data_IF_723344632931
#
_entry.id   IF_723344632931
#
_cell.length_a   1.000
_cell.length_b   1.000
_cell.length_c   1.000
_cell.angle_alpha   90.00
_cell.angle_beta   90.00
_cell.angle_gamma   90.00
#
_symmetry.space_group_name_H-M   'P 1'
#
loop_
_entity.id
_entity.type
_entity.pdbx_description
1 polymer ?
#
# COMPACT_ATOMS: atom_id res chain seq x y z
N UNK A 1 -4.66 -4.00 -7.19
CA UNK A 1 -6.04 -3.88 -7.88
C UNK A 1 -6.51 -2.48 -7.43
N UNK A 2 -6.65 -1.69 -6.69
CA UNK A 2 -7.05 -0.22 -6.32
C UNK A 2 -6.17 0.48 -7.27
N UNK A 3 -5.46 0.90 -7.23
CA UNK A 3 -4.70 1.67 -8.03
C UNK A 3 -4.53 1.57 -9.76
N UNK A 4 -5.59 0.69 -10.43
CA UNK A 4 -5.91 0.03 -11.84
C UNK A 4 -7.23 0.98 -11.43
N UNK A 5 -8.45 -0.20 -10.69
CA UNK A 5 -9.54 0.38 -10.52
C UNK A 5 -9.67 1.84 -10.62
N UNK A 6 -8.78 3.06 -9.58
CA UNK A 6 -8.83 4.56 -9.56
C UNK A 6 -8.34 5.12 -10.69
N UNK A 7 -7.63 4.69 -11.37
CA UNK A 7 -6.90 5.03 -12.85
C UNK A 7 -7.95 4.84 -13.84
N UNK A 8 -8.49 3.72 -14.28
CA UNK A 8 -9.21 3.24 -15.39
C UNK A 8 -10.88 3.60 -14.84
N UNK A 9 -11.35 3.77 -13.74
CA UNK A 9 -12.71 3.76 -13.42
C UNK A 9 -12.98 5.48 -12.66
N UNK A 10 -12.43 5.93 -11.55
CA UNK A 10 -12.63 7.40 -11.55
C UNK A 10 -12.36 7.89 -11.82
N UNK A 11 -10.63 8.21 -12.71
CA UNK A 11 -10.22 9.33 -13.85
C UNK A 11 -10.54 8.88 -14.66
N UNK A 12 -11.00 7.46 -15.54
CA UNK A 12 -11.43 7.31 -17.02
C UNK A 12 -10.16 7.41 -17.71
N UNK A 13 -8.39 7.15 -17.23
CA UNK A 13 -7.46 7.23 -17.64
C UNK A 13 -7.30 5.69 -19.07
N UNK A 14 -7.27 5.99 -20.71
CA UNK A 14 -7.08 5.15 -21.46
C UNK A 14 -6.82 3.84 -20.58
N UNK A 15 -7.00 2.65 -20.83
CA UNK A 15 -6.30 1.49 -20.54
C UNK A 15 -4.73 1.11 -21.35
N UNK A 16 -4.50 1.62 -22.13
CA UNK A 16 -3.25 1.63 -22.42
C UNK A 16 -1.95 2.38 -21.68
N UNK A 17 -2.79 3.76 -20.92
CA UNK A 17 -1.93 4.76 -20.48
C UNK A 17 -1.73 4.39 -19.31
N UNK A 18 -2.47 3.60 -18.00
CA UNK A 18 -2.34 2.78 -17.32
C UNK A 18 -1.54 1.79 -17.58
N UNK A 19 -1.57 0.67 -18.23
CA UNK A 19 -0.92 -0.23 -18.28
C UNK A 19 0.41 0.30 -18.67
N UNK A 20 1.21 1.32 -19.24
CA UNK A 20 2.03 1.76 -19.60
C UNK A 20 2.87 2.31 -18.38
N UNK A 21 2.09 2.84 -17.36
CA UNK A 21 2.30 3.75 -16.26
C UNK A 21 2.64 2.76 -15.28
N UNK A 22 2.23 1.38 -14.93
CA UNK A 22 2.32 0.09 -14.19
C UNK A 22 3.66 -0.35 -14.57
N UNK A 23 3.09 -0.22 -16.05
CA UNK A 23 4.80 -1.19 -16.52
C UNK A 23 6.26 -0.92 -15.81
N UNK A 24 6.48 0.81 -16.29
CA UNK A 24 7.09 1.91 -15.80
C UNK A 24 7.47 1.30 -13.99
N UNK A 25 6.70 1.77 -13.09
CA UNK A 25 6.63 1.08 -12.04
C UNK A 25 7.57 0.04 -11.47
N UNK A 26 7.21 -1.18 -12.03
CA UNK A 26 8.08 -2.52 -12.46
C UNK A 26 9.38 -2.35 -12.72
N UNK A 27 9.56 -1.55 -13.43
CA UNK A 27 11.11 -1.05 -14.08
C UNK A 27 11.90 0.00 -13.18
N UNK A 28 11.56 0.34 -11.76
CA UNK A 28 12.26 1.53 -10.72
C UNK A 28 12.90 0.73 -10.37
N UNK A 29 14.39 0.82 -9.91
CA UNK A 29 15.07 0.38 -9.38
C UNK A 29 14.74 1.07 -7.89
N UNK A 30 15.31 -0.65 -7.21
CA UNK A 30 15.45 -0.39 -5.74
C UNK A 30 13.32 -0.48 -5.21
N UNK A 31 12.75 -0.52 -6.62
CA UNK A 31 11.10 -1.45 -6.41
C UNK A 31 11.10 -2.81 -6.37
N UNK A 32 10.26 -3.65 -4.95
CA UNK A 32 10.35 -4.91 -4.70
C UNK A 32 8.83 -5.00 -4.79
N UNK A 33 8.42 -5.55 -6.25
CA UNK A 33 6.89 -6.48 -5.94
C UNK A 33 6.28 -7.23 -5.06
N UNK A 34 5.80 -6.88 -4.36
CA UNK A 34 5.09 -8.30 -3.44
C UNK A 34 3.63 -8.85 -4.20
N UNK A 35 3.52 -10.18 -4.84
CA UNK A 35 2.96 -10.56 -5.40
C UNK A 35 2.02 -11.65 -4.33
N UNK A 36 2.90 -12.28 -3.31
CA UNK A 36 2.07 -12.94 -2.22
C UNK A 36 1.35 -12.00 -0.81
N UNK A 37 0.28 -12.47 -1.08
CA UNK A 37 -1.13 -12.50 0.17
C UNK A 37 -0.99 -13.35 1.60
N UNK A 38 -1.17 -12.86 2.59
CA UNK A 38 -1.82 -14.09 3.76
C UNK A 38 -3.03 -13.78 4.32
N UNK A 39 -3.57 -14.44 3.06
CA UNK A 39 -5.54 -14.20 3.19
C UNK A 39 -6.06 -14.52 4.81
N UNK A 40 -5.14 -15.39 5.61
CA UNK A 40 -5.40 -16.26 6.97
C UNK A 40 -5.36 -14.74 8.30
N UNK A 41 -4.06 -14.04 7.70
CA UNK A 41 -3.96 -12.79 8.57
C UNK A 41 -4.61 -11.91 8.40
N UNK A 42 -4.97 -11.49 6.80
CA UNK A 42 -5.90 -10.50 6.86
C UNK A 42 -7.25 -10.22 7.48
N UNK A 43 -7.51 -11.62 7.36
CA UNK A 43 -9.25 -12.33 7.60
C UNK A 43 -9.08 -11.50 9.37
N UNK A 44 -7.75 -12.67 9.91
CA UNK A 44 -8.42 -12.15 11.23
C UNK A 44 -8.09 -10.59 11.78
N UNK A 45 -7.44 -9.70 11.03
CA UNK A 45 -7.55 -8.82 11.09
C UNK A 45 -8.82 -7.78 10.90
N UNK A 46 -9.26 -8.69 9.64
CA UNK A 46 -10.79 -7.69 9.62
C UNK A 46 -11.67 -8.11 10.19
N UNK A 47 -11.61 -9.11 11.11
CA UNK A 47 -12.64 -9.61 12.25
C UNK A 47 -12.27 -8.61 13.49
N UNK A 48 -10.65 -8.70 13.37
CA UNK A 48 -10.98 -7.66 15.11
C UNK A 48 -10.68 -6.16 15.04
N UNK A 49 -10.48 -5.36 13.62
CA UNK A 49 -10.36 -4.21 13.70
C UNK A 49 -11.66 -3.82 12.52
N UNK A 50 -12.62 -2.53 12.40
CA UNK A 50 -13.17 -2.14 12.02
C UNK A 50 -12.39 -1.26 10.67
N UNK A 51 -11.61 -1.89 9.70
CA UNK A 51 -10.68 -1.21 8.81
C UNK A 51 -11.62 -2.09 7.23
N UNK A 52 -10.93 -1.75 5.93
CA UNK A 52 -11.65 -2.19 4.73
C UNK A 52 -10.82 -3.66 5.05
N UNK A 53 -11.34 -4.33 4.02
CA UNK A 53 -10.32 -5.83 3.89
C UNK A 53 -9.40 -5.37 3.01
N UNK A 54 -9.36 -4.51 2.27
CA UNK A 54 -8.09 -4.31 0.77
C UNK A 54 -6.74 -4.31 1.78
N UNK A 55 -7.05 -3.06 3.09
CA UNK A 55 -6.40 -2.58 4.38
C UNK A 55 -5.57 -3.90 5.16
N UNK A 56 -6.64 -4.41 5.27
CA UNK A 56 -5.82 -5.73 5.99
C UNK A 56 -4.81 -6.74 5.17
N UNK A 57 -5.04 -7.17 3.80
CA UNK A 57 -4.08 -7.32 2.76
C UNK A 57 -2.67 -6.70 2.86
N UNK A 58 -2.83 -5.38 2.72
CA UNK A 58 -1.83 -4.53 2.94
C UNK A 58 -1.26 -4.79 4.07
N UNK A 59 -1.56 -4.16 5.29
CA UNK A 59 -1.23 -5.12 6.64
C UNK A 59 -0.88 -6.21 7.02
N UNK A 60 -1.32 -7.61 6.77
CA UNK A 60 -0.90 -8.31 6.24
C UNK A 60 0.72 -8.61 5.93
N UNK A 61 1.21 -8.01 5.13
CA UNK A 61 2.76 -8.03 4.22
C UNK A 61 3.19 -7.14 4.67
N UNK A 62 3.14 -6.78 5.44
CA UNK A 62 4.35 -5.77 6.59
C UNK A 62 4.61 -6.45 7.27
N UNK A 63 6.28 -6.44 7.37
CA UNK A 63 6.93 -7.36 8.32
C UNK A 63 7.16 -6.23 9.36
N UNK A 64 7.36 -7.12 10.95
CA UNK A 64 7.81 -6.14 11.95
C UNK A 64 9.09 -5.61 11.61
N UNK A 65 8.95 -3.97 11.78
CA UNK A 65 10.17 -3.23 11.64
C UNK A 65 10.42 -2.54 10.03
N UNK A 66 9.49 -2.65 9.21
CA UNK A 66 9.24 -1.95 8.10
C UNK A 66 7.87 -1.04 8.58
N UNK A 67 8.63 0.30 7.48
CA UNK A 67 7.33 1.51 7.97
C UNK A 67 6.53 1.50 6.59
N UNK A 68 5.00 1.03 6.83
CA UNK A 68 3.87 1.28 5.81
C UNK A 68 3.77 2.70 5.72
N UNK A 69 4.33 3.29 4.01
CA UNK A 69 3.96 4.34 4.28
C UNK A 69 2.05 4.74 3.53
N UNK A 70 1.94 5.24 4.25
CA UNK A 70 0.14 5.89 4.00
C UNK A 70 -0.29 7.08 4.23
N UNK A 71 -0.92 7.32 3.55
CA UNK A 71 -2.00 8.53 4.24
C UNK A 71 -3.10 8.53 4.25
N UNK A 72 -3.56 6.97 4.91
CA UNK A 72 -4.40 6.71 5.32
C UNK A 72 -4.38 6.53 6.50
N UNK A 73 -5.16 7.03 7.31
CA UNK A 73 -5.01 6.69 9.25
C UNK A 73 -5.66 5.81 10.30
N UNK A 74 -6.52 5.12 9.01
CA UNK A 74 -7.54 3.53 9.49
C UNK A 74 -6.56 2.74 9.62
N UNK A 75 -5.18 3.00 9.28
CA UNK A 75 -3.64 2.08 9.62
C UNK A 75 -3.79 2.09 11.31
N UNK A 76 -3.46 3.31 11.57
CA UNK A 76 -3.37 3.53 12.99
C UNK A 76 -4.05 2.58 14.21
N UNK A 77 -5.07 2.16 13.58
CA UNK A 77 -5.86 0.87 14.78
C UNK A 77 -5.09 -0.23 14.53
N UNK A 78 -4.14 -0.39 13.65
CA UNK A 78 -3.22 -1.81 13.76
C UNK A 78 -2.15 -1.84 14.91
N UNK A 79 -1.95 -1.39 15.91
CA UNK A 79 -0.76 -0.89 16.95
C UNK A 79 0.06 -1.34 16.61
N UNK A 80 0.46 -2.83 15.96
CA UNK A 80 1.87 -3.73 15.72
C UNK A 80 2.32 -3.07 14.64
N UNK A 81 1.62 -1.77 13.61
CA UNK A 81 2.22 -1.07 12.39
C UNK A 81 3.17 -0.38 12.92
N UNK A 82 4.07 0.57 11.75
CA UNK A 82 4.69 1.59 12.30
C UNK A 82 4.12 2.45 10.82
N UNK A 83 3.12 3.07 11.07
CA UNK A 83 2.66 4.24 9.57
C UNK A 83 3.48 5.47 9.62
N UNK A 84 3.67 6.09 8.36
CA UNK A 84 3.89 7.17 7.95
C UNK A 84 3.28 7.59 6.95
N UNK A 85 3.19 8.76 6.88
CA UNK A 85 2.93 9.53 5.76
C UNK A 85 3.98 9.80 4.84
N UNK A 86 3.66 10.16 3.66
CA UNK A 86 5.15 10.27 2.60
C UNK A 86 5.70 11.63 2.59
N UNK A 87 5.41 12.40 3.18
CA UNK A 87 5.99 13.78 3.47
C UNK A 87 6.96 13.58 4.88
N UNK A 88 6.90 12.85 5.54
CA UNK A 88 7.68 12.42 6.93
C UNK A 88 9.09 11.25 6.51
N UNK A 89 8.75 10.83 5.65
CA UNK A 89 9.97 9.98 4.91
C UNK A 89 10.84 10.88 4.23
N UNK A 90 9.88 11.54 3.08
CA UNK A 90 10.73 12.23 2.32
C UNK A 90 11.89 13.34 2.78
N UNK A 91 10.62 14.10 3.58
CA UNK A 91 11.87 15.12 4.86
C UNK A 91 13.27 14.52 5.50
N UNK A 92 13.16 13.15 6.17
CA UNK A 92 14.24 12.31 6.35
C UNK A 92 15.34 11.67 5.39
N UNK A 93 14.41 11.47 3.84
CA UNK A 93 15.69 11.20 2.96
C UNK A 93 16.56 12.27 2.25
N UNK A 94 16.05 14.08 2.35
CA UNK A 94 16.97 14.83 2.43
C UNK A 94 17.19 15.86 2.98
N UNK A 95 17.21 14.88 4.26
CA UNK A 95 17.61 15.95 5.42
C UNK A 95 19.21 15.18 5.60
N UNK A 96 19.51 14.30 5.16
CA UNK A 96 21.01 13.95 5.29
C UNK A 96 22.20 14.37 4.30
#
# INVERSE_FOLDING_TARGET
MELIFILDRHYNFPKSKVTDAIARLYLLRNLTVIEKTNTKIALGLYQKFNIKYGDCLIASQVKKGIILISYDEEFDKITNLSVHPPEDVIRSLTSG
#
